data_IF_978807647669
#
_entry.id   IF_978807647669
#
_cell.length_a   1.000
_cell.length_b   1.000
_cell.length_c   1.000
_cell.angle_alpha   90.00
_cell.angle_beta   90.00
_cell.angle_gamma   90.00
#
_symmetry.space_group_name_H-M   'P 1'
#
loop_
_entity.id
_entity.type
_entity.pdbx_description
1 polymer ?
#
# COMPACT_ATOMS: atom_id res chain seq x y z
N UNK A 1 -11.28 -26.74 18.95
CA UNK A 1 -10.92 -25.70 17.68
C UNK A 1 -10.27 -24.09 18.51
N UNK A 2 -9.20 -24.05 18.19
CA UNK A 2 -9.23 -22.54 18.43
C UNK A 2 -9.23 -21.98 17.28
N UNK A 3 -10.13 -20.37 17.27
CA UNK A 3 -10.32 -19.53 16.47
C UNK A 3 -9.73 -18.16 16.33
N UNK A 4 -8.97 -17.81 15.58
CA UNK A 4 -8.69 -16.36 15.77
C UNK A 4 -9.50 -15.40 15.40
N UNK A 5 -9.71 -14.18 16.18
CA UNK A 5 -10.58 -13.11 15.64
C UNK A 5 -9.77 -11.78 15.62
N UNK A 6 -9.69 -10.99 14.48
CA UNK A 6 -9.38 -9.96 14.33
C UNK A 6 -9.64 -9.10 13.71
N UNK A 7 -9.02 -8.19 13.90
CA UNK A 7 -10.22 -6.85 13.12
C UNK A 7 -8.72 -5.83 12.22
N UNK A 8 -9.49 -5.02 11.17
CA UNK A 8 -8.69 -4.15 10.18
C UNK A 8 -9.29 -2.84 10.29
N UNK A 9 -8.46 -1.95 10.70
CA UNK A 9 -8.33 -0.68 11.27
C UNK A 9 -7.47 0.25 10.37
N UNK A 10 -8.53 1.83 10.09
CA UNK A 10 -7.64 2.41 9.35
C UNK A 10 -6.48 3.17 10.00
N UNK A 11 -4.94 3.04 9.62
CA UNK A 11 -3.99 3.90 10.64
C UNK A 11 -4.00 5.68 10.82
N UNK A 12 -5.02 6.01 10.20
CA UNK A 12 -5.19 7.34 10.81
C UNK A 12 -6.16 7.34 11.90
N UNK A 13 -6.78 6.12 12.62
CA UNK A 13 -7.33 6.39 13.90
C UNK A 13 -6.23 6.43 15.12
N UNK A 14 -6.81 7.50 16.06
CA UNK A 14 -6.14 7.72 17.48
C UNK A 14 -6.81 6.52 18.26
N UNK A 15 -5.98 5.95 19.49
CA UNK A 15 -6.64 5.41 20.68
C UNK A 15 -6.00 5.71 22.14
N UNK A 16 -7.08 6.42 22.37
CA UNK A 16 -6.37 6.51 23.82
C UNK A 16 -6.15 5.03 24.77
N UNK A 17 -4.50 4.84 26.03
CA UNK A 17 -4.60 3.83 26.94
C UNK A 17 -5.31 2.81 26.81
N UNK A 18 -6.49 3.08 27.39
CA UNK A 18 -7.65 2.26 28.03
C UNK A 18 -8.53 1.47 27.17
N UNK A 19 -9.37 2.14 25.78
CA UNK A 19 -9.42 2.38 24.89
C UNK A 19 -8.79 0.55 23.80
N UNK A 20 -7.23 1.13 23.72
CA UNK A 20 -6.60 0.39 22.93
C UNK A 20 -5.73 -1.10 23.74
N UNK A 21 -6.12 -0.84 25.14
CA UNK A 21 -5.84 -2.22 26.28
C UNK A 21 -7.23 -2.98 26.14
N UNK A 22 -8.21 -2.53 26.12
CA UNK A 22 -9.89 -3.58 25.83
C UNK A 22 -9.93 -4.06 24.20
N UNK A 23 -9.39 -3.14 23.60
CA UNK A 23 -9.28 -3.70 22.33
C UNK A 23 -8.50 -4.64 21.62
N UNK A 24 -6.85 -4.25 22.47
CA UNK A 24 -5.64 -5.67 22.29
C UNK A 24 -6.38 -7.07 22.80
N UNK A 25 -7.02 -6.65 23.76
CA UNK A 25 -7.73 -7.69 24.71
C UNK A 25 -9.00 -8.66 24.27
N UNK A 26 -9.38 -7.95 23.48
CA UNK A 26 -10.57 -8.42 22.66
C UNK A 26 -9.90 -9.41 21.29
N UNK A 27 -9.37 -9.03 20.42
CA UNK A 27 -8.40 -9.56 19.37
C UNK A 27 -7.44 -9.94 19.48
N UNK A 28 -7.15 -11.45 18.65
CA UNK A 28 -5.65 -11.83 18.83
C UNK A 28 -4.76 -10.85 18.03
N UNK A 29 -5.20 -10.27 16.80
CA UNK A 29 -4.43 -9.22 16.39
C UNK A 29 -4.97 -8.09 15.71
N UNK A 30 -4.45 -6.87 15.34
CA UNK A 30 -5.08 -5.88 14.70
C UNK A 30 -4.22 -5.56 13.21
N UNK A 31 -5.35 -5.61 12.30
CA UNK A 31 -4.46 -5.15 10.78
C UNK A 31 -4.72 -3.55 10.74
N UNK A 32 -3.79 -3.20 10.30
CA UNK A 32 -3.18 -1.53 10.10
C UNK A 32 -3.58 -1.27 8.83
N UNK A 33 -4.50 -1.03 8.28
CA UNK A 33 -5.05 0.07 7.12
C UNK A 33 -3.81 0.75 6.30
N UNK A 34 -2.60 0.14 6.11
CA UNK A 34 -1.71 1.52 6.08
C UNK A 34 -1.32 1.43 4.75
N UNK A 35 -2.48 2.11 3.87
CA UNK A 35 -2.99 2.51 2.40
C UNK A 35 -3.76 3.46 2.42
N UNK A 36 -4.22 4.18 1.12
CA UNK A 36 -5.42 4.95 1.12
C UNK A 36 -4.71 6.58 2.02
N UNK A 37 -3.24 6.58 2.07
CA UNK A 37 -2.82 7.94 2.36
C UNK A 37 -3.16 9.47 1.50
N UNK A 38 -3.41 8.99 0.76
CA UNK A 38 -4.16 9.96 -0.45
C UNK A 38 -4.96 10.85 -0.52
N UNK A 39 -6.45 10.71 0.36
CA UNK A 39 -7.58 10.91 -0.55
C UNK A 39 -8.11 9.87 -1.33
N UNK A 40 -7.19 8.93 -2.14
CA UNK A 40 -7.32 8.61 -3.30
C UNK A 40 -8.40 9.83 -4.50
N UNK A 41 -8.90 9.01 -4.83
CA UNK A 41 -10.44 10.20 -6.22
C UNK A 41 -11.26 10.78 -5.23
N UNK A 42 -10.89 10.54 -3.88
CA UNK A 42 -12.30 11.26 -3.25
C UNK A 42 -11.57 13.19 -2.37
N UNK A 43 -10.28 12.63 -2.59
CA UNK A 43 -9.58 14.57 -2.16
C UNK A 43 -9.68 15.38 -3.33
N UNK A 44 -8.83 16.41 -3.13
CA UNK A 44 -8.69 17.28 -4.09
C UNK A 44 -7.08 16.99 -4.66
N UNK A 45 -6.35 16.56 -3.86
CA UNK A 45 -4.78 16.87 -4.08
C UNK A 45 -3.78 15.58 -4.26
N UNK A 46 -3.68 15.09 -5.74
CA UNK A 46 -3.02 13.41 -6.01
C UNK A 46 -1.97 13.37 -5.02
N UNK A 47 -2.02 12.29 -4.40
CA UNK A 47 -0.33 12.12 -3.98
C UNK A 47 -0.61 10.22 -3.69
N UNK A 48 1.02 10.27 -3.09
CA UNK A 48 1.05 8.92 -3.23
C UNK A 48 -0.25 8.07 -2.06
N UNK A 49 -1.18 6.75 -2.90
CA UNK A 49 -1.27 5.90 -2.03
C UNK A 49 -0.93 4.94 -0.54
N UNK A 50 0.20 5.06 -0.64
CA UNK A 50 1.36 4.52 0.48
C UNK A 50 2.51 5.52 0.72
N UNK A 51 3.02 5.85 1.32
CA UNK A 51 4.29 6.75 1.87
C UNK A 51 5.06 5.93 3.37
N UNK A 52 6.12 5.69 2.89
CA UNK A 52 6.82 5.38 4.23
C UNK A 52 7.04 6.26 5.33
N UNK A 53 7.47 7.84 4.87
CA UNK A 53 7.67 8.72 5.51
C UNK A 53 5.39 9.20 6.35
N UNK A 54 4.59 8.81 5.93
CA UNK A 54 3.49 9.36 6.19
C UNK A 54 3.37 7.96 7.02
N UNK A 55 3.20 6.67 6.80
CA UNK A 55 3.25 5.56 7.60
C UNK A 55 3.91 5.70 8.77
N UNK A 56 5.45 6.07 9.05
CA UNK A 56 5.93 6.32 10.16
C UNK A 56 5.30 7.19 11.14
N UNK A 57 4.86 8.46 10.62
CA UNK A 57 4.89 9.61 11.02
C UNK A 57 2.75 9.01 11.96
N UNK A 58 1.89 8.18 11.11
CA UNK A 58 0.79 8.06 11.92
C UNK A 58 0.75 6.63 12.94
N UNK A 59 2.00 5.94 12.63
CA UNK A 59 2.13 4.85 13.63
C UNK A 59 2.91 5.61 14.90
N UNK A 60 3.04 6.37 15.12
CA UNK A 60 3.56 6.93 16.13
C UNK A 60 2.32 6.93 17.26
N UNK A 61 0.59 7.27 16.41
CA UNK A 61 -0.26 7.13 17.36
C UNK A 61 -0.53 5.81 18.20
N UNK A 62 -0.35 4.86 16.95
CA UNK A 62 -0.32 3.23 17.65
C UNK A 62 0.70 2.58 18.26
N UNK A 63 2.05 3.52 19.30
CA UNK A 63 2.59 3.20 19.82
C UNK A 63 1.57 2.47 21.57
N UNK A 64 0.54 3.10 21.66
CA UNK A 64 -0.06 2.68 22.66
C UNK A 64 -0.28 0.82 22.37
N UNK A 65 -0.25 0.63 21.62
CA UNK A 65 -0.35 -1.05 21.29
C UNK A 65 1.23 -1.87 21.15
N UNK A 66 1.29 -3.44 21.77
CA UNK A 66 2.40 -4.02 21.11
C UNK A 66 2.40 -4.09 20.17
N UNK A 67 3.32 -4.08 19.12
CA UNK A 67 4.09 -4.10 17.90
C UNK A 67 3.52 -5.40 17.32
N UNK A 68 3.80 -6.48 18.35
CA UNK A 68 3.85 -8.04 18.63
C UNK A 68 2.08 -8.20 18.09
N UNK A 69 1.07 -7.34 18.11
CA UNK A 69 -0.01 -7.63 17.41
C UNK A 69 -0.58 -6.29 16.83
N UNK A 70 0.38 -5.87 15.98
CA UNK A 70 0.08 -4.79 14.62
C UNK A 70 1.01 -5.62 13.54
N UNK A 71 -0.28 -6.46 12.65
CA UNK A 71 -0.16 -6.29 10.71
C UNK A 71 -0.12 -5.00 10.19
N UNK A 72 0.99 -5.08 9.19
CA UNK A 72 0.63 -3.63 8.54
C UNK A 72 0.18 -4.24 7.03
N UNK A 73 -0.32 -3.23 6.63
CA UNK A 73 -1.31 -3.16 5.17
C UNK A 73 -0.39 -2.90 4.66
N UNK A 74 -0.36 -3.54 3.27
CA UNK A 74 0.39 -3.56 2.16
C UNK A 74 -0.62 -3.43 0.85
N UNK A 75 -0.42 -2.66 -0.32
CA UNK A 75 -1.26 -2.21 -1.55
C UNK A 75 -0.74 -2.79 -2.94
N UNK A 76 -1.43 -3.64 -3.23
CA UNK A 76 -1.31 -4.30 -4.56
C UNK A 76 -1.92 -3.54 -5.82
N UNK A 77 -2.20 -1.98 -5.30
CA UNK A 77 -3.14 -1.20 -6.22
C UNK A 77 -2.66 0.05 -6.07
N UNK A 78 -3.16 1.31 -6.94
CA UNK A 78 -2.59 2.80 -6.49
C UNK A 78 -3.90 3.56 -7.35
N UNK A 79 -3.32 4.62 -7.68
CA UNK A 79 -3.49 5.90 -8.23
C UNK A 79 -3.68 6.06 -9.48
N UNK A 80 -4.28 6.25 -10.87
CA UNK A 80 -4.14 7.09 -12.23
C UNK A 80 -4.88 8.47 -11.82
N UNK A 81 -4.38 9.25 -12.67
CA UNK A 81 -4.44 10.50 -13.02
C UNK A 81 -4.26 11.05 -14.27
N UNK A 82 -4.89 11.88 -14.72
CA UNK A 82 -5.03 12.44 -16.14
C UNK A 82 -5.31 14.02 -15.91
N UNK A 83 -4.47 14.81 -16.96
CA UNK A 83 -4.25 16.24 -16.57
C UNK A 83 -3.82 17.18 -15.09
N UNK A 84 -3.32 16.32 -14.32
CA UNK A 84 -2.68 16.55 -12.99
C UNK A 84 -1.36 16.43 -12.67
N UNK A 85 -0.26 17.42 -12.16
CA UNK A 85 0.13 16.64 -11.36
C UNK A 85 0.40 16.25 -9.90
N UNK A 86 1.17 15.38 -9.55
CA UNK A 86 1.47 15.20 -8.15
C UNK A 86 1.34 16.28 -7.25
N UNK A 87 0.47 16.61 -6.19
CA UNK A 87 0.57 17.75 -5.42
C UNK A 87 -0.24 18.86 -5.94
N UNK A 88 -0.64 18.62 -7.41
CA UNK A 88 -1.39 20.08 -7.72
C UNK A 88 -2.80 19.78 -7.73
N UNK A 89 -3.54 20.55 -6.59
CA UNK A 89 -4.64 20.84 -6.10
C UNK A 89 -5.51 20.85 -7.69
N UNK A 90 -6.77 20.11 -7.83
CA UNK A 90 -7.65 19.89 -9.05
C UNK A 90 -8.61 21.14 -8.39
N UNK A 91 -9.64 21.72 -9.48
CA UNK A 91 -10.67 22.31 -9.73
C UNK A 91 -12.20 21.92 -9.41
N UNK A 92 -11.77 19.97 -8.98
CA UNK A 92 -12.56 19.50 -8.40
C UNK A 92 -12.56 18.13 -7.90
N UNK A 93 -13.38 17.48 -7.86
CA UNK A 93 -12.74 16.49 -6.83
C UNK A 93 -11.81 15.46 -7.58
N UNK A 94 -11.23 14.77 -7.34
CA UNK A 94 -10.08 14.04 -8.02
C UNK A 94 -10.46 12.48 -9.00
N UNK A 95 -11.73 12.34 -8.46
CA UNK A 95 -12.79 11.17 -9.33
C UNK A 95 -13.10 11.25 -11.12
N UNK A 96 -12.73 12.81 -11.14
CA UNK A 96 -13.30 13.48 -12.55
C UNK A 96 -11.83 13.37 -13.30
N UNK A 97 -10.60 13.24 -12.49
CA UNK A 97 -9.17 13.24 -13.01
C UNK A 97 -8.70 11.56 -13.34
N UNK A 98 -9.08 10.69 -12.40
CA UNK A 98 -8.57 9.35 -12.41
C UNK A 98 -9.29 8.34 -11.49
N UNK A 99 -8.93 7.39 -11.91
CA UNK A 99 -9.53 5.92 -10.96
C UNK A 99 -8.65 5.46 -10.21
N UNK A 100 -8.95 4.19 -9.07
CA UNK A 100 -8.17 3.57 -8.98
C UNK A 100 -7.44 2.46 -9.73
N UNK A 101 -6.36 1.97 -9.60
CA UNK A 101 -5.74 0.44 -10.88
C UNK A 101 -4.86 0.02 -10.23
N UNK A 102 -5.31 -1.54 -10.53
CA UNK A 102 -4.57 -2.76 -10.10
C UNK A 102 -3.17 -2.57 -10.25
N UNK A 103 -2.25 -3.92 -9.44
CA UNK A 103 -0.95 -3.76 -9.75
C UNK A 103 -0.55 -4.22 -11.55
N UNK A 104 -1.50 -5.50 -11.49
CA UNK A 104 -1.83 -6.32 -12.93
C UNK A 104 -2.10 -5.16 -14.08
N UNK A 105 -3.48 -3.75 -13.70
CA UNK A 105 -3.54 -3.48 -14.53
C UNK A 105 -2.40 -2.34 -15.41
N UNK A 106 -1.44 -2.09 -14.32
CA UNK A 106 -0.39 -0.57 -14.53
C UNK A 106 0.74 -1.63 -15.04
N UNK A 107 0.96 -2.90 -15.19
CA UNK A 107 1.70 -3.77 -15.70
C UNK A 107 2.43 -3.53 -17.05
N UNK A 108 1.27 -3.17 -18.33
CA UNK A 108 0.99 -2.68 -19.50
C UNK A 108 2.22 -1.68 -19.56
N UNK A 109 1.71 -0.76 -18.90
CA UNK A 109 2.12 0.74 -19.25
C UNK A 109 3.48 0.61 -19.15
N UNK A 110 4.56 0.09 -18.14
CA UNK A 110 6.01 0.47 -18.10
C UNK A 110 6.24 -0.53 -19.39
N UNK A 111 5.61 -1.30 -20.10
CA UNK A 111 5.97 -1.75 -21.43
C UNK A 111 5.96 -0.75 -22.79
N UNK A 112 4.95 -0.13 -22.18
CA UNK A 112 4.51 1.04 -23.72
C UNK A 112 5.36 2.75 -23.01
N UNK A 113 6.70 2.50 -22.39
CA UNK A 113 7.08 3.52 -22.35
C UNK A 113 7.09 4.19 -21.22
N UNK A 114 6.44 3.80 -20.14
CA UNK A 114 5.68 5.13 -18.97
C UNK A 114 7.46 5.20 -18.53
N UNK A 115 7.94 6.24 -17.73
CA UNK A 115 9.10 6.23 -17.07
C UNK A 115 8.64 6.41 -15.32
N UNK A 116 9.75 5.87 -14.34
CA UNK A 116 9.88 6.05 -13.06
C UNK A 116 10.42 7.51 -12.54
N UNK A 117 9.96 7.91 -11.90
CA UNK A 117 10.36 8.96 -10.73
C UNK A 117 9.97 8.53 -9.38
N UNK A 118 11.00 8.11 -9.01
CA UNK A 118 11.03 7.95 -7.35
C UNK A 118 11.17 9.17 -6.19
N UNK A 119 10.47 9.28 -5.05
CA UNK A 119 10.02 9.45 -4.03
C UNK A 119 11.18 9.33 -3.46
N UNK A 120 12.36 10.32 -3.09
CA UNK A 120 13.18 9.09 -1.55
C UNK A 120 12.22 9.66 0.02
N UNK A 121 11.58 10.35 -0.19
CA UNK A 121 10.55 10.93 0.78
C UNK A 121 9.42 9.92 1.41
N UNK A 122 8.85 9.32 0.36
CA UNK A 122 7.40 8.41 0.69
C UNK A 122 8.68 7.29 0.21
N UNK A 123 9.64 7.06 -0.20
CA UNK A 123 10.04 5.57 -1.13
C UNK A 123 9.30 4.67 -1.56
N UNK A 124 8.44 5.29 -2.80
CA UNK A 124 7.42 4.54 -3.48
C UNK A 124 7.37 5.81 -4.85
N UNK A 125 7.61 5.29 -6.33
CA UNK A 125 7.38 5.98 -7.24
C UNK A 125 5.98 6.42 -8.10
N UNK A 126 6.14 7.51 -8.77
CA UNK A 126 5.28 8.24 -9.43
C UNK A 126 5.77 7.63 -10.93
N UNK A 127 4.72 6.83 -11.84
CA UNK A 127 4.52 7.12 -12.90
C UNK A 127 4.57 7.64 -13.90
N UNK A 128 4.88 7.90 -14.75
CA UNK A 128 4.66 8.61 -15.73
C UNK A 128 4.21 8.74 -17.44
N UNK A 129 3.08 8.61 -18.16
CA UNK A 129 2.74 8.48 -19.70
C UNK A 129 4.32 9.07 -20.62
N UNK A 130 4.41 8.61 -21.78
CA UNK A 130 5.43 9.27 -22.61
C UNK A 130 5.55 11.13 -22.88
N UNK A 131 4.07 11.24 -22.44
CA UNK A 131 3.71 12.50 -23.06
C UNK A 131 3.04 13.42 -21.87
N UNK A 132 3.63 12.92 -20.54
CA UNK A 132 3.04 13.22 -19.27
C UNK A 132 1.81 13.71 -18.93
N UNK A 133 1.12 13.98 -20.05
CA UNK A 133 -0.20 13.88 -18.84
C UNK A 133 -1.09 12.98 -18.12
N UNK A 134 -0.47 11.72 -17.99
CA UNK A 134 -0.84 11.62 -16.95
C UNK A 134 -0.09 10.46 -16.29
N UNK A 135 -0.84 10.22 -14.99
CA UNK A 135 0.51 9.79 -14.24
C UNK A 135 -0.43 8.35 -12.94
N UNK A 136 0.53 7.41 -13.08
CA UNK A 136 0.27 6.68 -11.76
C UNK A 136 1.34 6.57 -10.02
N UNK A 137 0.75 6.40 -9.13
CA UNK A 137 1.08 6.19 -7.87
C UNK A 137 0.37 4.90 -7.82
N UNK A 138 1.90 4.16 -7.09
CA UNK A 138 1.38 2.47 -7.20
C UNK A 138 2.90 1.66 -6.43
N UNK A 139 2.93 1.18 -5.45
CA UNK A 139 4.03 0.37 -5.25
C UNK A 139 4.42 -0.28 -6.15
N UNK A 140 5.77 -0.46 -6.12
CA UNK A 140 6.42 -1.40 -7.07
C UNK A 140 7.32 -2.60 -6.17
N UNK A 141 7.66 -3.50 -6.46
CA UNK A 141 9.17 -4.47 -6.34
C UNK A 141 10.11 -4.10 -5.05
N UNK A 142 10.90 -2.81 -5.17
CA UNK A 142 11.70 -2.36 -4.48
C UNK A 142 10.93 -1.38 -2.82
N UNK A 143 9.70 -0.60 -3.35
CA UNK A 143 9.26 0.05 -2.15
C UNK A 143 7.91 -0.94 -1.33
N UNK A 144 8.09 -2.13 -1.97
CA UNK A 144 7.02 -3.28 -1.30
C UNK A 144 8.77 -4.04 -0.22
N UNK A 145 9.87 -4.10 -1.07
CA UNK A 145 10.53 -4.72 -0.03
C UNK A 145 11.20 -3.70 1.15
N UNK A 146 11.23 -2.89 0.67
CA UNK A 146 11.54 -1.47 1.97
C UNK A 146 10.79 -1.98 3.10
N UNK A 147 9.37 -1.71 2.50
CA UNK A 147 8.15 -1.96 3.41
C UNK A 147 8.26 -3.29 4.28
N UNK A 148 8.47 -4.19 4.05
CA UNK A 148 8.66 -5.68 4.38
C UNK A 148 9.96 -5.21 5.54
N UNK A 149 11.36 -5.20 5.04
CA UNK A 149 12.44 -5.20 5.57
C UNK A 149 12.31 -3.86 6.71
N UNK A 150 11.38 -3.03 6.54
CA UNK A 150 11.02 -1.89 7.95
C UNK A 150 10.15 -2.87 8.80
N UNK A 151 9.02 -3.26 8.81
CA UNK A 151 8.00 -4.00 9.31
C UNK A 151 9.18 -5.03 10.06
N UNK A 152 9.75 -5.80 9.48
CA UNK A 152 10.64 -7.17 9.75
C UNK A 152 11.45 -6.28 11.42
N UNK A 153 12.06 -5.19 10.77
CA UNK A 153 13.53 -4.88 11.59
C UNK A 153 12.60 -4.26 12.81
N UNK A 154 11.59 -3.35 12.63
CA UNK A 154 10.57 -2.71 13.72
C UNK A 154 9.61 -3.43 14.87
N UNK A 155 9.82 -4.83 14.52
CA UNK A 155 9.50 -5.91 15.63
C UNK A 155 8.08 -6.01 15.37
N UNK A 156 7.17 -5.35 14.42
CA UNK A 156 5.70 -6.19 13.90
C UNK A 156 5.52 -7.31 13.55
N UNK A 157 4.30 -7.85 14.12
CA UNK A 157 3.70 -9.07 13.94
C UNK A 157 3.94 -9.20 12.83
N UNK A 158 3.64 -8.73 11.84
CA UNK A 158 3.58 -9.07 10.26
C UNK A 158 2.98 -7.80 9.05
N UNK A 159 2.92 -8.57 8.01
CA UNK A 159 2.10 -7.92 6.88
C UNK A 159 0.53 -8.71 6.20
N UNK A 160 -0.55 -8.04 5.81
CA UNK A 160 -1.34 -8.34 5.29
C UNK A 160 -1.31 -7.69 4.13
N UNK A 161 -2.27 -8.05 2.68
CA UNK A 161 -2.60 -7.57 1.40
C UNK A 161 -3.75 -7.17 1.60
N UNK A 162 -4.25 -6.03 0.57
CA UNK A 162 -5.25 -4.95 0.04
C UNK A 162 -4.95 -5.09 -1.58
N UNK A 163 -5.12 -6.03 -2.30
CA UNK A 163 -6.29 -7.11 -2.15
C UNK A 163 -4.84 -8.69 -2.73
N UNK A 164 -5.73 -10.04 -2.58
CA UNK A 164 -5.25 -11.39 -3.28
C UNK A 164 -4.70 -10.91 -4.90
N UNK A 165 -6.12 -10.68 -5.62
CA UNK A 165 -6.26 -10.44 -7.39
C UNK A 165 -5.41 -9.62 -7.98
N UNK A 166 -5.46 -8.15 -7.61
CA UNK A 166 -4.56 -7.15 -7.53
C UNK A 166 -3.28 -7.39 -8.52
N UNK A 167 -2.60 -7.91 -8.28
CA UNK A 167 -1.18 -8.36 -8.96
C UNK A 167 -1.37 -9.83 -9.23
N UNK A 168 -2.62 -10.48 -9.58
CA UNK A 168 -2.52 -11.72 -10.22
C UNK A 168 -2.44 -11.94 -11.74
N UNK A 169 -1.01 -12.49 -12.28
CA UNK A 169 -0.67 -12.60 -13.51
C UNK A 169 -1.47 -13.93 -13.65
N UNK A 170 -2.21 -14.31 -14.70
CA UNK A 170 -2.28 -15.54 -15.12
C UNK A 170 -2.08 -16.46 -15.89
N UNK A 171 -1.50 -17.75 -15.72
CA UNK A 171 -0.59 -18.23 -16.50
C UNK A 171 -0.50 -18.23 -18.57
N UNK A 172 0.64 -17.45 -18.94
CA UNK A 172 0.70 -17.90 -19.86
C UNK A 172 2.08 -18.19 -20.84
N UNK A 173 2.38 -18.00 -22.16
CA UNK A 173 3.82 -18.50 -22.45
C UNK A 173 4.96 -17.90 -21.78
N UNK A 174 5.41 -16.89 -21.69
CA UNK A 174 6.23 -16.55 -20.78
C UNK A 174 6.28 -16.96 -19.26
N UNK A 175 5.10 -16.92 -18.28
CA UNK A 175 5.27 -17.23 -17.17
C UNK A 175 3.97 -18.37 -17.13
N UNK A 176 4.27 -19.76 -17.54
CA UNK A 176 3.35 -20.85 -17.68
C UNK A 176 2.49 -21.27 -16.43
N UNK A 177 2.79 -20.46 -15.34
CA UNK A 177 2.34 -21.64 -13.85
C UNK A 177 1.43 -19.96 -13.33
N UNK A 178 1.85 -18.95 -13.92
CA UNK A 178 0.78 -17.60 -13.02
C UNK A 178 1.97 -16.78 -11.69
N UNK A 179 1.93 -15.98 -11.80
CA UNK A 179 2.25 -15.30 -10.63
C UNK A 179 1.53 -14.09 -9.63
N UNK A 180 1.99 -13.69 -8.81
CA UNK A 180 1.59 -12.65 -7.95
C UNK A 180 2.81 -11.83 -7.95
N UNK A 181 3.27 -10.73 -8.56
CA UNK A 181 4.46 -10.04 -8.63
C UNK A 181 4.75 -9.19 -7.56
N UNK A 182 4.03 -8.53 -6.46
CA UNK A 182 4.18 -8.50 -5.14
C UNK A 182 4.34 -9.01 -4.29
N UNK A 183 3.15 -9.96 -4.04
CA UNK A 183 2.79 -10.94 -2.87
C UNK A 183 4.37 -11.77 -2.55
N UNK A 184 4.41 -12.19 -4.37
CA UNK A 184 5.49 -13.38 -3.87
C UNK A 184 6.89 -12.87 -3.40
N UNK A 185 7.09 -11.40 -3.44
CA UNK A 185 8.08 -10.95 -2.76
C UNK A 185 8.18 -10.82 -1.24
N UNK A 186 6.91 -10.94 -0.95
CA UNK A 186 6.65 -11.08 0.63
C UNK A 186 7.06 -12.13 1.20
N UNK A 187 6.72 -13.18 0.43
CA UNK A 187 6.43 -14.56 0.93
C UNK A 187 8.12 -14.75 1.09
N UNK A 188 9.40 -14.44 -0.01
CA UNK A 188 10.76 -14.83 0.24
C UNK A 188 11.38 -14.08 1.47
N UNK A 189 10.90 -12.54 1.42
CA UNK A 189 11.49 -11.74 2.86
C UNK A 189 11.17 -11.89 4.15
N UNK A 190 9.86 -12.64 4.16
CA UNK A 190 9.37 -12.83 5.53
C UNK A 190 9.83 -14.30 5.79
N UNK A 191 10.59 -15.04 5.01
CA UNK A 191 11.02 -16.38 5.29
C UNK A 191 10.19 -17.60 5.76
N UNK A 192 9.05 -17.46 4.95
CA UNK A 192 7.92 -18.90 4.80
C UNK A 192 8.68 -20.01 4.23
N UNK A 193 9.02 -21.08 4.70
CA UNK A 193 9.27 -22.20 3.31
C UNK A 193 8.06 -22.79 3.46
#
# INVERSE_FOLDING_TARGET
>A
RYYYLTTALSIDHEYDRALADRLAGAVDWINIMSYDMCDGVWGSTPSHNTSMERMRSKLEHWKVFDKRKLCLGLANYGFYYKGLKPGQKADGPLRDYGSYITYKEFLPRLANGWTEEYDPAAEVSYYFSPDRTEFVTIDNPSSIRSKIEWIKAGGYLGAFWWEFHHDYVAPGAENPQGSHYLIDIVTRYLGRK
#
